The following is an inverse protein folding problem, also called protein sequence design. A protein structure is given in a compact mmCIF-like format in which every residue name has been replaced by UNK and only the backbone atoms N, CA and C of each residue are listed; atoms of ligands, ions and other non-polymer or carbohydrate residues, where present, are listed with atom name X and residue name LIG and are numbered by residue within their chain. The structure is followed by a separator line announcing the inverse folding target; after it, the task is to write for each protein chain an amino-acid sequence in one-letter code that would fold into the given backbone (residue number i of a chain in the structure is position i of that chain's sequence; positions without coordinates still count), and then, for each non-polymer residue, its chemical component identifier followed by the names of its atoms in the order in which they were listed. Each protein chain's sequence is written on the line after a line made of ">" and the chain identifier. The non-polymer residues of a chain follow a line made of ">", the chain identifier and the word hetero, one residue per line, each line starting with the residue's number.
data_IF_088803351569
#
_entry.id   IF_088803351569
#
_cell.length_a   1.000
_cell.length_b   1.000
_cell.length_c   1.000
_cell.angle_alpha   90.00
_cell.angle_beta   90.00
_cell.angle_gamma   90.00
#
_symmetry.space_group_name_H-M   'P 1'
#
loop_
_entity.id
_entity.type
_entity.pdbx_description
1 polymer ?
#
# COMPACT_ATOMS: atom_id res chain seq x y z
N UNK A 1 11.69 17.98 -1.26
CA UNK A 1 12.20 17.40 -2.03
C UNK A 1 10.88 16.73 -2.21
N UNK A 2 10.84 16.26 -3.97
CA UNK A 2 9.84 15.73 -4.42
C UNK A 2 10.18 14.58 -4.17
N UNK A 3 8.77 13.55 -4.00
CA UNK A 3 9.30 11.94 -4.25
C UNK A 3 9.70 11.03 -5.11
N UNK A 4 11.18 10.53 -4.42
CA UNK A 4 12.02 9.60 -5.63
C UNK A 4 10.85 8.78 -6.30
N UNK A 5 11.41 8.31 -7.28
CA UNK A 5 10.48 7.65 -8.04
C UNK A 5 10.06 6.05 -7.26
N UNK A 6 9.22 5.49 -7.91
CA UNK A 6 8.61 3.93 -7.49
C UNK A 6 10.30 2.85 -7.64
N UNK A 7 10.36 2.88 -8.56
CA UNK A 7 11.36 2.02 -9.18
C UNK A 7 12.87 1.84 -8.35
N UNK A 8 13.09 3.16 -7.17
CA UNK A 8 14.33 3.08 -6.66
C UNK A 8 13.87 2.34 -5.32
N UNK A 9 12.72 1.92 -4.83
CA UNK A 9 12.60 1.16 -3.58
C UNK A 9 11.60 -0.24 -3.33
N UNK A 10 11.72 -0.68 -4.96
CA UNK A 10 10.54 -1.74 -5.72
C UNK A 10 11.11 -2.88 -4.87
N UNK A 11 12.86 -2.95 -5.39
CA UNK A 11 13.30 -4.19 -4.19
C UNK A 11 13.19 -4.48 -2.94
N UNK A 12 12.67 -5.99 -2.63
CA UNK A 12 12.74 -6.60 -1.64
C UNK A 12 14.00 -6.01 -0.45
N UNK A 13 13.80 -5.32 0.44
CA UNK A 13 15.44 -5.20 1.54
C UNK A 13 14.95 -5.69 2.53
N UNK A 14 15.96 -6.10 3.57
CA UNK A 14 16.07 -6.25 4.82
C UNK A 14 14.97 -5.52 5.78
N UNK A 15 13.96 -5.86 6.19
CA UNK A 15 13.18 -5.50 7.05
C UNK A 15 13.47 -4.61 8.20
N UNK A 16 12.80 -2.86 8.09
CA UNK A 16 13.26 -1.77 8.95
C UNK A 16 12.10 -1.37 9.37
N UNK A 17 11.45 -2.58 10.41
CA UNK A 17 10.71 -1.68 10.81
C UNK A 17 10.28 -1.37 12.55
N UNK A 18 11.11 -1.83 13.16
CA UNK A 18 11.60 -1.61 15.14
C UNK A 18 10.86 -0.09 14.98
N UNK A 19 9.81 0.01 15.25
CA UNK A 19 8.62 1.33 15.56
C UNK A 19 8.02 0.89 16.55
N UNK A 20 8.24 2.04 18.06
CA UNK A 20 7.20 1.84 19.30
C UNK A 20 6.56 3.10 19.04
N UNK A 21 4.97 3.08 18.60
CA UNK A 21 3.94 3.92 18.90
C UNK A 21 4.10 4.28 20.50
N UNK A 22 3.94 3.44 21.29
CA UNK A 22 3.32 3.98 22.56
C UNK A 22 4.69 4.01 23.66
N UNK A 23 5.75 3.78 23.11
CA UNK A 23 7.37 3.89 23.96
C UNK A 23 8.22 3.98 22.70
N UNK A 24 8.30 5.10 22.74
CA UNK A 24 9.11 5.97 21.32
C UNK A 24 10.80 5.91 21.91
N UNK A 25 10.72 5.46 23.05
CA UNK A 25 12.40 5.50 23.45
C UNK A 25 12.66 4.12 23.63
N UNK A 26 12.20 2.77 23.21
CA UNK A 26 12.62 1.40 22.99
C UNK A 26 12.41 1.49 21.15
N UNK A 27 11.95 2.51 20.25
CA UNK A 27 12.10 2.55 18.62
C UNK A 27 13.67 2.45 18.65
N UNK A 28 13.97 1.77 17.50
CA UNK A 28 15.17 2.14 17.14
C UNK A 28 15.44 2.85 16.09
N UNK A 29 13.98 2.82 15.07
CA UNK A 29 13.87 4.05 13.90
C UNK A 29 13.44 5.16 14.19
N UNK A 30 13.83 6.38 14.38
CA UNK A 30 13.27 7.75 14.72
C UNK A 30 12.90 8.52 13.75
N UNK A 31 11.60 8.94 13.96
CA UNK A 31 11.53 10.34 12.85
C UNK A 31 11.04 9.64 11.85
N UNK A 32 10.13 8.73 11.81
CA UNK A 32 9.11 8.13 10.68
C UNK A 32 7.92 8.85 10.02
N UNK A 33 8.07 9.23 9.21
CA UNK A 33 6.44 10.15 8.97
C UNK A 33 5.40 9.21 8.89
N UNK A 34 4.32 10.14 8.91
CA UNK A 34 2.74 9.65 8.84
C UNK A 34 2.65 8.87 7.44
N UNK A 35 2.18 7.64 7.38
CA UNK A 35 1.88 6.71 6.07
C UNK A 35 0.83 7.55 5.99
N UNK A 36 0.49 7.65 4.59
CA UNK A 36 -0.98 8.74 3.57
C UNK A 36 -2.05 7.21 3.75
N UNK A 37 -2.28 6.09 3.72
CA UNK A 37 -3.00 5.67 4.27
C UNK A 37 -3.39 5.45 5.54
N UNK A 38 -5.01 5.29 5.46
CA UNK A 38 -5.18 5.85 7.19
C UNK A 38 -6.62 4.61 7.54
N UNK A 39 -7.19 4.30 6.17
CA UNK A 39 -8.70 3.82 6.37
C UNK A 39 -8.29 2.47 5.70
N UNK A 40 -8.18 1.40 6.18
CA UNK A 40 -8.10 -0.15 5.50
C UNK A 40 -9.47 -0.99 5.37
N UNK A 41 -10.41 -0.32 5.52
CA UNK A 41 -11.86 -0.97 5.27
C UNK A 41 -12.44 0.04 4.82
N UNK A 42 -13.64 -0.39 4.01
CA UNK A 42 -14.61 0.54 3.40
C UNK A 42 -15.90 0.27 3.14
N UNK A 43 -17.30 0.64 3.36
CA UNK A 43 -18.32 0.03 3.05
C UNK A 43 -18.94 -0.67 4.64
N UNK A 44 -20.16 -1.50 4.09
CA UNK A 44 -19.87 -2.60 5.20
C UNK A 44 -19.71 -3.77 5.95
N UNK A 45 -18.89 -3.62 6.79
CA UNK A 45 -18.29 -4.46 7.32
C UNK A 45 -19.23 -5.86 7.84
N UNK A 46 -20.60 -5.54 8.34
CA UNK A 46 -21.65 -6.61 9.25
C UNK A 46 -22.31 -7.44 8.08
N UNK A 47 -22.43 -7.07 6.79
CA UNK A 47 -23.37 -7.51 5.82
C UNK A 47 -22.53 -8.62 5.25
N UNK A 48 -23.44 -9.93 5.40
CA UNK A 48 -22.98 -11.19 4.44
C UNK A 48 -23.20 -11.10 3.10
N UNK A 49 -22.26 -10.88 2.38
CA UNK A 49 -22.03 -10.91 1.15
C UNK A 49 -21.31 -12.31 0.73
N UNK A 50 -22.05 -13.13 -1.07
CA UNK A 50 -22.22 -14.21 -1.41
C UNK A 50 -20.43 -14.67 -2.01
N UNK A 51 -19.92 -13.69 -2.21
CA UNK A 51 -18.96 -13.55 -3.48
C UNK A 51 -17.84 -12.52 -2.99
N UNK A 52 -16.47 -13.21 -3.14
CA UNK A 52 -15.27 -12.80 -2.81
C UNK A 52 -14.01 -12.41 -3.97
N UNK A 53 -13.83 -10.90 -3.97
CA UNK A 53 -12.70 -11.19 -5.16
C UNK A 53 -11.32 -10.67 -4.27
N UNK A 54 -10.83 -11.43 -4.70
CA UNK A 54 -9.13 -10.86 -4.26
C UNK A 54 -8.30 -10.32 -4.83
N UNK A 55 -7.32 -9.33 -4.83
CA UNK A 55 -6.40 -8.42 -6.37
C UNK A 55 -5.11 -9.61 -4.98
N UNK A 56 -4.43 -10.47 -6.14
CA UNK A 56 -2.72 -11.54 -5.52
C UNK A 56 -1.73 -10.91 -6.63
N UNK A 57 -0.81 -10.23 -5.95
CA UNK A 57 0.69 -10.25 -6.07
C UNK A 57 1.23 -11.18 -6.99
N UNK A 58 1.56 -11.29 -8.38
CA UNK A 58 2.48 -12.17 -8.87
C UNK A 58 4.36 -12.22 -8.67
N UNK A 59 4.71 -11.34 -8.23
CA UNK A 59 6.11 -10.84 -8.13
C UNK A 59 6.15 -10.27 -6.62
N UNK A 60 7.19 -10.73 -5.96
CA UNK A 60 7.95 -10.01 -4.46
C UNK A 60 8.39 -8.79 -4.62
N UNK A 61 7.50 -7.49 -4.52
CA UNK A 61 7.84 -6.45 -4.66
C UNK A 61 8.16 -5.45 -3.04
N UNK A 62 8.38 -4.11 -3.03
CA UNK A 62 7.67 -3.19 -1.81
C UNK A 62 6.31 -2.42 -2.41
N UNK A 63 5.45 -2.48 -1.96
CA UNK A 63 4.39 -1.66 -1.87
C UNK A 63 4.53 -0.33 -1.67
N UNK A 64 4.66 1.12 -1.50
CA UNK A 64 4.67 2.12 -0.79
C UNK A 64 3.11 2.27 -0.42
N UNK A 65 3.02 3.32 0.71
CA UNK A 65 1.80 3.38 1.51
C UNK A 65 0.98 4.03 0.48
N UNK A 66 1.39 5.01 -0.49
CA UNK A 66 1.27 6.25 -1.34
C UNK A 66 0.21 4.97 -2.79
N UNK A 67 0.74 3.92 -3.07
CA UNK A 67 0.21 3.36 -4.20
C UNK A 67 -1.51 2.36 -3.38
N UNK A 68 -0.86 2.13 -1.92
CA UNK A 68 -1.97 1.24 -1.51
C UNK A 68 -3.04 2.04 -1.52
N UNK A 69 -2.52 3.16 -0.97
CA UNK A 69 -4.33 4.78 -0.77
C UNK A 69 -4.53 5.05 -2.12
N UNK A 70 -3.81 5.03 -3.21
CA UNK A 70 -4.67 5.38 -4.70
C UNK A 70 -5.37 4.00 -5.17
N UNK A 71 -4.56 2.70 -4.32
CA UNK A 71 -5.19 1.57 -5.09
C UNK A 71 -6.77 1.59 -4.55
N UNK A 72 -6.85 1.71 -2.96
CA UNK A 72 -7.89 1.89 -2.46
C UNK A 72 -8.86 2.67 -2.74
N UNK A 73 -8.38 4.27 -3.01
CA UNK A 73 -9.46 5.12 -3.49
C UNK A 73 -9.93 4.74 -5.13
N UNK A 74 -9.15 4.27 -5.93
CA UNK A 74 -9.63 4.02 -7.25
C UNK A 74 -10.84 2.59 -7.37
N UNK A 75 -10.42 2.26 -6.65
CA UNK A 75 -10.94 0.87 -6.32
C UNK A 75 -12.67 1.19 -5.45
N UNK A 76 -12.82 2.25 -4.67
CA UNK A 76 -13.83 2.82 -3.85
C UNK A 76 -14.58 3.34 -4.49
N UNK A 77 -14.12 4.36 -5.51
CA UNK A 77 -14.43 5.63 -6.07
C UNK A 77 -15.74 4.58 -7.05
N UNK A 78 -15.15 3.32 -7.70
CA UNK A 78 -16.04 2.87 -8.80
C UNK A 78 -16.93 1.52 -7.86
N UNK A 79 -17.05 1.19 -7.08
CA UNK A 79 -17.60 0.44 -6.17
C UNK A 79 -18.99 1.39 -5.66
N UNK A 80 -18.37 2.75 -5.41
CA UNK A 80 -19.63 3.61 -4.81
C UNK A 80 -20.40 3.93 -5.76
N UNK A 81 -19.61 4.05 -6.95
CA UNK A 81 -20.82 4.79 -7.92
C UNK A 81 -21.75 3.37 -8.81
N UNK A 82 -21.08 2.57 -9.04
CA UNK A 82 -22.11 1.22 -9.39
C UNK A 82 -22.54 0.41 -8.49
N UNK A 83 -22.26 -0.12 -7.63
CA UNK A 83 -22.76 -0.99 -6.20
C UNK A 83 -23.74 -0.15 -5.10
N UNK A 84 -23.27 1.13 -4.98
CA UNK A 84 -23.47 2.15 -3.63
C UNK A 84 -22.99 1.58 -2.30
N UNK A 85 -22.56 2.47 -1.79
CA UNK A 85 -22.26 2.41 -0.16
C UNK A 85 -22.17 1.20 1.21
N UNK A 86 -23.24 1.37 0.74
CA UNK A 86 -23.93 0.00 1.24
C UNK A 86 -23.89 -1.81 1.71
N UNK A 87 -23.72 -1.56 -0.17
CA UNK A 87 -23.85 -2.87 -0.88
C UNK A 87 -22.33 -3.78 -1.41
N UNK A 88 -21.26 -2.79 -0.86
CA UNK A 88 -19.71 -3.66 -0.87
C UNK A 88 -19.02 -3.67 0.53
N UNK A 89 -18.31 -4.85 0.86
CA UNK A 89 -17.22 -4.30 1.23
C UNK A 89 -15.71 -4.45 0.75
N UNK A 90 -14.88 -3.69 1.34
CA UNK A 90 -13.54 -3.11 0.44
C UNK A 90 -12.68 -3.20 1.75
N UNK A 91 -11.78 -4.15 1.33
CA UNK A 91 -10.50 -4.30 2.34
C UNK A 91 -8.80 -3.95 1.95
N UNK A 92 -7.93 -3.56 2.20
CA UNK A 92 -6.88 -2.93 2.06
C UNK A 92 -6.25 -4.29 2.92
N UNK A 93 -5.59 -5.24 2.21
CA UNK A 93 -5.03 -6.52 3.44
C UNK A 93 -3.64 -5.99 3.77
N UNK A 94 -2.46 -5.53 2.90
CA UNK A 94 -1.79 -5.31 3.77
C UNK A 94 -1.21 -3.66 4.31
N UNK A 95 -0.13 -4.27 5.01
CA UNK A 95 0.29 -2.73 5.50
C UNK A 95 1.08 -2.90 5.36
N UNK A 96 1.92 -1.11 5.77
CA UNK A 96 3.22 -0.89 5.18
C UNK A 96 3.99 -0.61 6.55
N UNK A 97 4.61 -1.63 6.55
CA UNK A 97 5.47 -1.69 7.95
C UNK A 97 7.08 -1.02 7.99
N UNK A 98 7.28 -1.42 6.88
CA UNK A 98 8.92 -1.19 6.44
C UNK A 98 9.85 0.05 6.20
N UNK A 99 10.20 0.81 7.04
CA UNK A 99 10.55 2.10 6.50
C UNK A 99 11.17 2.24 5.18
N UNK A 100 10.97 3.16 4.42
CA UNK A 100 12.13 3.62 3.56
C UNK A 100 12.92 4.90 3.98
N UNK A 101 14.33 4.66 3.85
CA UNK A 101 15.17 6.30 4.11
C UNK A 101 16.00 6.36 2.59
N UNK A 102 16.27 7.90 3.25
CA UNK A 102 17.27 8.22 1.98
C UNK A 102 18.43 8.84 2.63
N UNK A 103 19.39 8.84 1.83
CA UNK A 103 20.39 10.04 2.22
C UNK A 103 19.80 11.24 1.58
N UNK A 104 19.70 12.56 1.82
CA UNK A 104 19.09 13.88 1.07
C UNK A 104 20.17 14.57 1.00
N UNK A 105 20.83 14.41 -0.59
CA UNK A 105 21.37 15.09 -0.90
C UNK A 105 20.76 16.37 -1.59
N UNK A 106 21.24 17.86 -0.58
CA UNK A 106 21.30 19.03 -1.33
C UNK A 106 21.45 19.13 -2.84
N UNK A 107 20.34 19.82 -3.10
CA UNK A 107 20.73 20.40 -4.59
C UNK A 107 20.31 21.86 -5.00
N UNK A 108 21.38 22.51 -5.86
CA UNK A 108 21.47 24.04 -5.73
C UNK A 108 22.52 24.54 -5.68
N UNK A 109 22.53 25.46 -6.23
CA UNK A 109 23.53 26.65 -5.69
C UNK A 109 24.38 26.81 -4.55
N UNK A 110 25.81 26.69 -4.18
CA UNK A 110 26.19 26.18 -2.48
C UNK A 110 25.99 25.23 -1.82
N UNK A 111 24.75 23.77 -2.54
CA UNK A 111 24.49 22.86 -1.60
C UNK A 111 26.11 21.93 -1.06
N UNK A 112 27.18 22.19 -2.10
CA UNK A 112 28.46 21.81 -1.68
C UNK A 112 28.68 22.01 0.15
N UNK A 113 28.45 23.12 0.25
CA UNK A 113 29.28 23.74 1.34
C UNK A 113 28.14 23.36 2.48
N UNK A 114 27.19 22.57 2.60
CA UNK A 114 26.19 22.33 3.33
C UNK A 114 26.10 20.91 3.50
N UNK A 115 26.49 19.91 2.34
CA UNK A 115 26.17 18.53 1.93
C UNK A 115 28.00 18.03 1.70
N UNK A 116 27.83 16.64 2.65
CA UNK A 116 29.00 15.90 3.13
C UNK A 116 29.18 14.62 2.01
N UNK A 117 28.63 14.63 1.11
CA UNK A 117 28.81 13.48 0.13
C UNK A 117 27.95 12.43 0.83
N UNK A 118 29.10 11.31 0.41
CA UNK A 118 28.66 10.09 1.03
C UNK A 118 29.04 9.78 2.73
N UNK A 119 29.96 10.71 3.13
CA UNK A 119 30.02 10.47 4.65
C UNK A 119 29.18 10.21 5.49
N UNK A 120 28.75 9.38 5.99
CA UNK A 120 27.62 9.37 6.74
C UNK A 120 26.14 8.94 6.19
N UNK A 121 26.42 8.25 5.51
CA UNK A 121 25.29 8.35 4.02
C UNK A 121 24.22 6.65 4.70
N UNK A 122 23.30 7.15 5.64
CA UNK A 122 22.41 6.18 6.92
C UNK A 122 21.09 6.16 5.93
N UNK A 123 21.46 7.88 5.93
CA UNK A 123 19.87 8.21 5.27
C UNK A 123 18.57 8.56 6.64
N UNK A 124 17.62 9.10 6.20
CA UNK A 124 16.69 9.42 6.82
C UNK A 124 15.49 9.11 6.51
N UNK A 125 14.72 8.45 8.08
CA UNK A 125 13.54 8.25 7.03
C UNK A 125 12.17 8.77 6.39
N UNK A 126 11.79 8.20 5.15
CA UNK A 126 11.49 9.39 3.99
C UNK A 126 9.57 9.04 3.74
N UNK A 127 9.48 7.32 4.12
CA UNK A 127 8.31 6.91 4.24
C UNK A 127 7.98 5.56 4.67
N UNK A 128 6.69 4.73 3.83
CA UNK A 128 6.90 3.47 4.25
C UNK A 128 6.38 2.41 3.28
N UNK A 129 6.49 1.22 3.09
CA UNK A 129 6.21 0.36 2.10
C UNK A 129 5.59 -1.34 2.94
N UNK A 130 4.76 -1.81 2.26
CA UNK A 130 4.90 -3.27 2.70
C UNK A 130 5.44 -4.14 1.88
N UNK A 131 6.19 -5.16 2.13
CA UNK A 131 7.08 -6.06 1.53
C UNK A 131 5.93 -7.08 1.05
N UNK A 132 5.81 -7.05 0.01
CA UNK A 132 4.35 -8.46 -0.34
C UNK A 132 5.23 -9.28 -1.16
N UNK A 133 4.99 -10.46 -0.83
CA UNK A 133 5.64 -12.26 -1.40
C UNK A 133 4.46 -12.23 -2.62
N UNK A 134 4.80 -13.18 -3.31
CA UNK A 134 4.62 -13.86 -4.62
C UNK A 134 3.18 -14.42 -4.16
N UNK A 135 1.86 -14.39 -4.52
CA UNK A 135 0.59 -15.09 -4.35
C UNK A 135 -0.02 -14.57 -2.86
N UNK A 136 0.48 -13.34 -2.16
CA UNK A 136 0.20 -12.73 -1.30
C UNK A 136 -1.22 -11.83 -1.79
N UNK A 137 -2.24 -12.22 -0.91
CA UNK A 137 -3.60 -11.26 -1.43
C UNK A 137 -3.40 -9.78 -0.84
N UNK A 138 -3.60 -8.42 -1.99
CA UNK A 138 -3.58 -7.21 -1.49
C UNK A 138 -4.94 -6.46 -1.23
N UNK A 139 -5.51 -6.96 -1.99
CA UNK A 139 -7.07 -6.58 -1.50
C UNK A 139 -8.24 -7.39 -1.54
N UNK A 140 -8.98 -7.13 -0.80
CA UNK A 140 -10.60 -7.92 -1.04
C UNK A 140 -11.77 -7.32 -1.08
N UNK A 141 -12.66 -7.65 -2.20
CA UNK A 141 -13.89 -6.78 -2.42
C UNK A 141 -14.65 -7.98 -1.93
N UNK A 142 -15.52 -7.73 -1.39
CA UNK A 142 -17.41 -8.67 -1.50
C UNK A 142 -18.38 -7.67 -1.46
N UNK A 143 -19.06 -8.55 -2.40
CA UNK A 143 -20.35 -8.21 -3.21
C UNK A 143 -21.25 -9.48 -3.42
N UNK A 144 -22.87 -9.11 -3.20
CA UNK A 144 -23.79 -10.05 -3.76
C UNK A 144 -23.81 -10.45 -4.80
N UNK A 145 -24.25 -11.33 -5.36
CA UNK A 145 -23.48 -12.53 -6.28
C UNK A 145 -24.24 -11.64 -7.61
N UNK A 146 -24.96 -10.97 -7.43
CA UNK A 146 -25.36 -10.22 -8.39
C UNK A 146 -24.61 -9.12 -9.95
N UNK A 147 -23.49 -8.90 -8.96
CA UNK A 147 -22.66 -7.64 -8.55
C UNK A 147 -21.19 -8.23 -8.71
N UNK A 148 -21.18 -9.66 -9.44
CA UNK A 148 -19.65 -10.12 -9.51
C UNK A 148 -18.62 -9.47 -10.56
N UNK A 149 -19.32 -8.87 -11.54
CA UNK A 149 -18.94 -7.83 -12.59
C UNK A 149 -18.15 -7.18 -12.21
N UNK A 150 -18.81 -6.27 -11.02
CA UNK A 150 -18.42 -4.92 -10.61
C UNK A 150 -16.95 -4.98 -9.61
N UNK A 151 -17.04 -6.71 -9.00
CA UNK A 151 -14.95 -6.97 -8.78
C UNK A 151 -14.24 -7.05 -9.31
N UNK A 152 -14.21 -7.39 -10.92
CA UNK A 152 -13.44 -7.48 -11.45
C UNK A 152 -12.69 -6.69 -12.20
N UNK A 153 -13.86 -5.02 -12.57
CA UNK A 153 -13.54 -3.94 -12.91
C UNK A 153 -12.71 -3.35 -11.64
N UNK A 154 -13.41 -3.43 -10.29
CA UNK A 154 -12.76 -2.53 -9.56
C UNK A 154 -11.50 -2.86 -8.86
N UNK A 155 -11.62 -4.30 -9.16
CA UNK A 155 -10.01 -4.62 -9.06
C UNK A 155 -8.54 -4.87 -10.06
N UNK A 156 -9.25 -4.60 -10.87
CA UNK A 156 -8.13 -4.06 -12.54
C UNK A 156 -7.93 -2.45 -12.30
N UNK A 157 -9.39 -1.70 -12.08
CA UNK A 157 -8.41 -0.36 -11.53
C UNK A 157 -7.66 -0.14 -10.43
N UNK A 158 -7.66 -1.12 -9.73
CA UNK A 158 -6.82 -0.72 -8.02
C UNK A 158 -5.57 -1.60 -8.40
N UNK A 159 -5.29 -2.65 -9.81
CA UNK A 159 -4.05 -3.71 -10.45
C UNK A 159 -3.25 -2.29 -10.74
N UNK A 160 -3.80 -1.55 -11.59
CA UNK A 160 -3.20 -0.49 -12.25
C UNK A 160 -2.23 0.80 -11.23
N UNK A 161 -2.37 0.51 -10.07
CA UNK A 161 -1.67 1.47 -8.91
C UNK A 161 -0.47 0.82 -8.35
N UNK A 162 -0.56 -0.68 -8.82
CA UNK A 162 0.49 -0.95 -8.13
C UNK A 162 2.03 -1.37 -8.64
N UNK A 163 3.33 -1.63 -8.52
CA UNK A 163 4.19 -1.64 -9.14
C UNK A 163 4.50 -3.47 -9.54
N UNK A 164 3.62 -4.19 -9.52
CA UNK A 164 3.95 -5.21 -9.69
C UNK A 164 2.05 -5.76 -10.93
N UNK A 165 2.34 -6.58 -11.07
CA UNK A 165 1.96 -7.31 -11.97
C UNK A 165 0.71 -8.28 -11.20
N UNK A 166 -0.84 -8.55 -11.25
CA UNK A 166 -1.76 -8.94 -10.19
C UNK A 166 -2.66 -9.68 -11.02
N UNK A 167 -2.97 -10.62 -10.16
CA UNK A 167 -4.18 -11.68 -10.80
C UNK A 167 -5.34 -11.86 -9.90
N UNK A 168 -6.57 -11.56 -10.58
CA UNK A 168 -7.73 -11.54 -10.02
C UNK A 168 -7.61 -12.58 -9.63
N UNK A 169 -8.74 -13.31 -8.64
CA UNK A 169 -8.99 -14.56 -8.16
C UNK A 169 -10.45 -13.94 -7.39
N UNK A 170 -11.32 -14.92 -7.74
CA UNK A 170 -12.84 -14.78 -7.31
C UNK A 170 -13.14 -16.19 -6.79
N UNK A 171 -13.58 -15.88 -5.57
CA UNK A 171 -13.93 -17.01 -4.09
C UNK A 171 -15.42 -16.81 -4.04
N UNK A 172 -16.41 -18.09 -4.25
CA UNK A 172 -17.58 -18.23 -3.37
C UNK A 172 -17.35 -17.79 -1.64
N UNK A 173 -17.95 -17.27 -0.78
CA UNK A 173 -17.83 -16.86 0.08
C UNK A 173 -18.06 -18.80 0.95
N UNK A 174 -17.62 -18.98 1.93
CA UNK A 174 -17.62 -19.95 2.53
C UNK A 174 -18.98 -19.77 3.66
N UNK A 175 -20.07 -20.46 3.56
CA UNK A 175 -21.07 -20.26 4.52
C UNK A 175 -20.84 -19.86 5.71
#
# INVERSE_FOLDING_TARGET
>A
MALRPAKCYRKIERPWTRISKKKPKKSYVKGVPAKKIVKFEMGDSKRKYDVRGFLVAQQAVQIRHNALEAARVAANRYLDKFVGKDSYFLKVLVYPHHVLRENAIATGAGADRFQTGMRKAFGKPVGTAAQVRPNQRLLEVRVEKAKEREIKEALRRASAKFPTTCRIVIEDAPN
#
